data_IF_809074619330
#
_entry.id   IF_809074619330
#
_cell.length_a   1.000
_cell.length_b   1.000
_cell.length_c   1.000
_cell.angle_alpha   90.00
_cell.angle_beta   90.00
_cell.angle_gamma   90.00
#
_symmetry.space_group_name_H-M   'P 1'
#
loop_
_entity.id
_entity.type
_entity.pdbx_description
1 polymer ?
#
# COMPACT_ATOMS: atom_id res chain seq x y z
N UNK A 1 11.08 -6.97 6.11
CA UNK A 1 12.62 -7.25 5.15
C UNK A 1 13.23 -8.88 5.46
N UNK A 2 13.29 -9.49 6.02
CA UNK A 2 13.51 -11.03 5.58
C UNK A 2 12.59 -11.76 4.31
N UNK A 3 11.13 -11.45 4.45
CA UNK A 3 10.12 -12.39 4.08
C UNK A 3 10.34 -11.71 2.53
N UNK A 4 10.52 -10.67 2.09
CA UNK A 4 10.69 -10.33 0.89
C UNK A 4 12.02 -10.44 0.08
N UNK A 5 13.04 -10.58 0.95
CA UNK A 5 14.10 -10.77 0.15
C UNK A 5 13.85 -12.58 -0.03
N UNK A 6 13.74 -13.27 0.97
CA UNK A 6 13.00 -14.87 0.43
C UNK A 6 12.41 -14.80 -0.58
N UNK A 7 11.06 -14.40 -1.02
CA UNK A 7 10.49 -14.16 -1.89
C UNK A 7 11.69 -14.04 -3.55
N UNK A 8 12.15 -12.87 -2.96
CA UNK A 8 13.16 -12.95 -4.49
C UNK A 8 14.21 -13.90 -4.09
N UNK A 9 14.68 -15.12 -2.99
CA UNK A 9 15.46 -15.80 -2.98
C UNK A 9 17.18 -14.89 -2.49
N UNK A 10 17.36 -14.09 -2.01
CA UNK A 10 18.14 -13.30 -2.06
C UNK A 10 18.77 -13.92 -0.67
N UNK A 11 18.20 -13.83 0.04
CA UNK A 11 17.96 -15.13 1.39
C UNK A 11 17.59 -15.91 0.77
N UNK A 12 18.22 -17.44 1.83
CA UNK A 12 17.76 -18.54 1.39
C UNK A 12 16.75 -18.98 2.06
N UNK A 13 15.21 -19.72 2.43
CA UNK A 13 14.06 -20.05 2.93
C UNK A 13 15.11 -21.64 3.75
N UNK A 14 14.96 -21.22 5.06
CA UNK A 14 15.64 -22.56 5.50
C UNK A 14 14.84 -23.85 5.48
N UNK A 15 13.06 -23.44 5.48
CA UNK A 15 11.82 -24.50 5.03
C UNK A 15 11.14 -24.05 4.15
N UNK A 16 10.05 -24.53 3.35
CA UNK A 16 9.20 -24.29 3.04
C UNK A 16 9.78 -23.91 1.11
N UNK A 17 8.35 -23.18 0.61
CA UNK A 17 8.40 -23.68 -0.83
C UNK A 17 8.24 -21.75 -1.15
N UNK A 18 8.54 -21.59 -1.97
CA UNK A 18 8.47 -20.21 -2.82
C UNK A 18 7.89 -20.57 -4.26
N UNK A 19 6.67 -19.75 -4.73
CA UNK A 19 6.11 -20.44 -6.18
C UNK A 19 5.55 -18.66 -7.18
N UNK A 20 5.59 -19.15 -7.89
CA UNK A 20 5.94 -17.28 -8.85
C UNK A 20 5.42 -18.36 -9.98
N UNK A 21 4.45 -17.86 -10.37
CA UNK A 21 3.50 -17.92 -11.71
C UNK A 21 3.62 -19.55 -11.47
N UNK A 22 3.33 -20.27 -11.13
CA UNK A 22 3.46 -21.79 -11.02
C UNK A 22 4.90 -22.64 -10.99
N UNK A 23 5.67 -21.50 -11.02
CA UNK A 23 7.08 -22.26 -10.48
C UNK A 23 7.83 -22.20 -8.91
N UNK A 24 8.86 -23.26 -8.65
CA UNK A 24 8.98 -23.15 -7.61
C UNK A 24 10.47 -22.17 -7.60
N UNK A 25 10.72 -21.02 -7.45
CA UNK A 25 11.86 -20.54 -7.35
C UNK A 25 12.48 -21.23 -5.60
N UNK A 26 12.42 -21.84 -5.11
CA UNK A 26 13.42 -22.69 -4.03
C UNK A 26 13.92 -23.90 -4.50
N UNK A 27 13.41 -24.57 -5.86
CA UNK A 27 14.35 -25.24 -6.37
C UNK A 27 15.00 -24.81 -7.83
N UNK A 28 14.82 -23.72 -8.00
CA UNK A 28 15.95 -23.15 -9.28
C UNK A 28 17.35 -23.17 -9.18
N UNK A 29 18.21 -23.60 -10.07
CA UNK A 29 19.44 -23.46 -9.80
C UNK A 29 19.77 -21.56 -10.31
N UNK A 30 20.97 -21.57 -10.36
CA UNK A 30 21.60 -20.19 -10.13
C UNK A 30 21.30 -19.30 -11.57
N UNK A 31 21.27 -20.31 -13.03
CA UNK A 31 20.49 -19.35 -14.02
C UNK A 31 19.50 -19.18 -14.18
N UNK A 32 18.44 -20.12 -14.12
CA UNK A 32 17.01 -19.80 -13.84
C UNK A 32 16.74 -18.91 -12.72
N UNK A 33 17.37 -19.05 -11.37
CA UNK A 33 16.97 -18.06 -10.65
C UNK A 33 17.48 -16.17 -11.05
N UNK A 34 18.68 -16.54 -12.07
CA UNK A 34 18.88 -15.23 -12.75
C UNK A 34 18.03 -14.43 -13.45
N UNK A 35 17.57 -15.36 -14.70
CA UNK A 35 16.19 -15.11 -15.47
C UNK A 35 15.28 -14.47 -14.83
N UNK A 36 14.47 -14.92 -13.62
CA UNK A 36 13.59 -14.92 -13.07
C UNK A 36 13.98 -13.17 -12.61
N UNK A 37 14.19 -13.23 -11.76
CA UNK A 37 15.30 -11.82 -11.76
C UNK A 37 15.34 -10.46 -12.31
N UNK A 38 15.50 -10.97 -13.71
CA UNK A 38 15.76 -10.02 -14.75
C UNK A 38 14.26 -9.64 -15.76
N UNK A 39 13.30 -10.62 -15.03
CA UNK A 39 11.81 -10.63 -16.47
C UNK A 39 11.14 -10.52 -15.43
N UNK A 40 10.62 -11.12 -14.64
CA UNK A 40 9.38 -10.67 -13.92
C UNK A 40 9.26 -10.65 -12.33
N UNK A 41 10.45 -10.43 -11.86
CA UNK A 41 11.01 -9.23 -10.33
C UNK A 41 11.33 -8.54 -10.46
N UNK A 42 10.90 -7.38 -10.17
CA UNK A 42 12.08 -5.73 -9.61
C UNK A 42 11.78 -5.86 -8.34
N UNK A 43 12.77 -5.12 -7.64
CA UNK A 43 13.32 -4.71 -5.96
C UNK A 43 13.44 -3.39 -5.90
N UNK A 44 12.74 -2.73 -5.33
CA UNK A 44 13.11 -1.64 -4.56
C UNK A 44 13.50 -1.68 -3.01
N UNK A 45 14.80 -1.26 -2.48
CA UNK A 45 15.06 -1.30 -1.50
C UNK A 45 15.15 -0.14 -0.97
N UNK A 46 14.92 0.08 0.85
CA UNK A 46 14.69 0.48 1.85
C UNK A 46 15.93 1.85 1.30
N UNK A 47 17.14 0.92 1.14
CA UNK A 47 18.76 1.96 1.19
C UNK A 47 18.75 1.88 -1.15
N UNK A 48 18.52 2.79 -1.49
CA UNK A 48 17.84 2.98 -2.84
C UNK A 48 19.48 2.17 -3.44
N UNK A 49 20.39 2.42 -3.13
CA UNK A 49 22.16 2.14 -3.81
C UNK A 49 22.02 2.65 -4.96
N UNK A 50 22.35 3.79 -5.15
CA UNK A 50 22.43 4.52 -6.26
C UNK A 50 24.11 4.67 -6.62
N UNK A 51 24.44 4.22 -7.78
CA UNK A 51 25.37 3.53 -8.30
C UNK A 51 26.24 5.49 -8.22
N UNK A 52 27.34 5.99 -7.77
CA UNK A 52 27.65 7.50 -7.68
C UNK A 52 28.11 7.92 -8.53
N UNK A 53 28.71 7.40 -9.36
CA UNK A 53 29.70 7.36 -10.16
C UNK A 53 28.76 7.12 -12.13
N UNK A 54 27.43 7.06 -11.85
CA UNK A 54 26.40 7.50 -13.04
C UNK A 54 25.59 8.34 -12.81
N UNK A 55 24.87 8.90 -13.58
CA UNK A 55 23.92 9.83 -13.95
C UNK A 55 22.49 8.93 -13.53
N UNK A 56 22.10 9.97 -13.22
CA UNK A 56 20.24 9.62 -13.04
C UNK A 56 19.48 8.53 -14.08
N UNK A 57 19.78 8.55 -15.63
CA UNK A 57 19.33 7.59 -17.03
C UNK A 57 20.30 6.38 -16.56
N UNK A 58 21.07 6.33 -16.56
CA UNK A 58 22.21 5.56 -16.19
C UNK A 58 22.17 4.60 -15.01
N UNK A 59 21.79 5.22 -13.75
CA UNK A 59 21.44 4.45 -12.78
C UNK A 59 19.35 3.42 -12.77
N UNK A 60 18.69 4.52 -13.29
CA UNK A 60 17.44 3.79 -14.01
C UNK A 60 17.42 2.73 -15.28
N UNK A 61 18.41 2.62 -15.64
CA UNK A 61 18.40 2.25 -16.86
C UNK A 61 19.89 0.91 -16.64
N UNK A 62 20.13 0.83 -15.18
CA UNK A 62 21.12 -0.05 -14.46
C UNK A 62 20.67 -1.59 -14.92
N UNK A 63 19.62 -1.72 -14.75
CA UNK A 63 18.91 -3.10 -14.30
C UNK A 63 18.71 -3.93 -15.61
N UNK A 64 18.12 -2.53 -16.25
CA UNK A 64 18.43 -3.62 -18.37
C UNK A 64 19.47 -3.96 -19.03
N UNK A 65 20.06 -2.97 -18.43
CA UNK A 65 21.79 -3.33 -19.11
C UNK A 65 22.23 -4.50 -18.55
N UNK A 66 21.94 -5.12 -17.29
CA UNK A 66 22.32 -6.24 -16.60
C UNK A 66 21.32 -7.47 -17.56
N UNK A 67 19.89 -6.95 -17.48
CA UNK A 67 19.04 -7.83 -18.44
C UNK A 67 19.57 -8.05 -19.81
N UNK A 68 20.69 -7.20 -20.44
CA UNK A 68 20.79 -7.15 -22.01
C UNK A 68 20.20 -6.92 -22.49
N UNK A 69 19.19 -5.56 -22.33
CA UNK A 69 18.18 -4.50 -23.25
C UNK A 69 19.24 -3.95 -24.43
N UNK A 70 18.52 -3.74 -25.08
CA UNK A 70 19.45 -2.81 -26.35
C UNK A 70 19.69 -1.79 -25.69
N UNK A 71 20.65 -0.72 -25.85
CA UNK A 71 21.33 0.75 -25.23
C UNK A 71 20.30 1.80 -25.92
N UNK A 72 19.39 1.56 -26.88
CA UNK A 72 18.48 2.65 -27.41
C UNK A 72 16.94 2.34 -26.62
N UNK A 73 16.87 1.43 -26.18
CA UNK A 73 15.87 0.94 -25.62
C UNK A 73 15.46 0.88 -24.33
N UNK A 74 17.11 0.84 -23.55
CA UNK A 74 17.62 1.25 -22.28
C UNK A 74 16.49 2.59 -22.10
N UNK A 75 17.49 3.41 -22.74
CA UNK A 75 17.59 5.40 -22.41
C UNK A 75 15.88 5.42 -22.47
N UNK A 76 14.93 4.95 -23.50
CA UNK A 76 13.76 5.25 -24.04
C UNK A 76 13.52 4.44 -22.58
N UNK A 77 13.00 3.68 -21.84
CA UNK A 77 12.42 3.17 -20.96
C UNK A 77 12.43 3.62 -19.53
N UNK A 78 14.18 4.01 -19.37
CA UNK A 78 14.46 4.67 -18.41
C UNK A 78 14.17 5.96 -18.01
N UNK A 79 14.01 6.77 -19.64
CA UNK A 79 13.32 8.26 -19.69
C UNK A 79 11.88 8.17 -19.28
N UNK A 80 11.26 7.32 -19.97
CA UNK A 80 10.12 6.84 -19.35
C UNK A 80 9.77 7.08 -17.99
N UNK A 81 10.10 5.63 -17.70
CA UNK A 81 10.21 6.20 -15.56
C UNK A 81 10.36 6.94 -14.81
N UNK A 82 11.19 7.96 -15.50
CA UNK A 82 12.00 9.06 -14.92
C UNK A 82 10.72 10.20 -15.13
N UNK A 83 10.06 10.29 -16.07
CA UNK A 83 8.90 11.04 -16.53
C UNK A 83 7.78 10.53 -15.51
N UNK A 84 7.52 9.42 -15.36
CA UNK A 84 6.01 8.90 -14.29
C UNK A 84 6.50 9.41 -12.84
N UNK A 85 7.85 9.45 -12.32
CA UNK A 85 8.53 9.83 -11.06
C UNK A 85 8.73 11.45 -11.29
N UNK A 86 8.90 12.02 -12.15
CA UNK A 86 8.81 13.73 -12.06
C UNK A 86 10.06 14.12 -12.13
N UNK A 87 10.95 12.99 -12.35
CA UNK A 87 12.19 13.17 -12.32
C UNK A 87 12.90 13.16 -14.34
N UNK A 88 11.74 13.55 -15.50
CA UNK A 88 12.54 13.68 -16.72
C UNK A 88 13.88 15.00 -16.46
N UNK A 89 13.97 15.76 -16.33
CA UNK A 89 14.14 17.03 -16.08
C UNK A 89 15.69 16.44 -16.07
N UNK A 90 15.94 15.68 -14.74
CA UNK A 90 17.26 15.30 -14.32
C UNK A 90 18.04 14.04 -14.44
N UNK A 91 17.95 14.35 -15.92
CA UNK A 91 18.48 12.62 -16.67
C UNK A 91 20.05 12.64 -16.32
N UNK A 92 20.18 13.80 -16.75
CA UNK A 92 21.95 14.24 -17.06
C UNK A 92 22.45 13.90 -15.59
N UNK A 93 21.29 14.57 -14.60
CA UNK A 93 22.65 14.57 -12.89
C UNK A 93 22.88 13.24 -12.57
N UNK A 94 23.83 14.18 -11.08
CA UNK A 94 24.83 12.55 -10.51
C UNK A 94 24.09 12.97 -9.55
N UNK A 95 23.84 11.49 -8.55
CA UNK A 95 22.87 11.62 -7.27
C UNK A 95 23.85 12.42 -6.40
N UNK A 96 24.89 13.00 -6.05
CA UNK A 96 25.44 13.55 -5.19
C UNK A 96 24.80 15.10 -5.32
N UNK A 97 23.68 15.32 -6.67
CA UNK A 97 23.25 16.51 -6.67
C UNK A 97 21.89 16.78 -6.55
N UNK A 98 21.03 15.57 -6.30
CA UNK A 98 20.13 15.36 -5.93
C UNK A 98 19.75 15.47 -4.69
N UNK A 99 18.04 15.87 -3.73
CA UNK A 99 17.50 15.83 -2.69
C UNK A 99 17.36 14.27 -2.07
N UNK A 100 17.49 14.25 -0.90
CA UNK A 100 17.34 12.96 -0.44
C UNK A 100 15.70 11.77 -1.11
N UNK A 101 14.64 12.73 -1.40
CA UNK A 101 13.68 12.07 -1.90
C UNK A 101 13.70 12.22 -3.59
N UNK A 102 14.87 12.86 -4.48
CA UNK A 102 14.88 12.30 -5.38
C UNK A 102 15.42 11.27 -5.49
N UNK A 103 16.67 11.16 -5.01
CA UNK A 103 17.36 9.71 -5.09
C UNK A 103 16.23 8.60 -4.95
N UNK A 104 15.54 8.91 -3.69
CA UNK A 104 14.32 7.71 -3.69
C UNK A 104 13.51 7.76 -4.85
N UNK A 105 12.72 8.90 -5.59
CA UNK A 105 12.29 8.28 -6.78
C UNK A 105 12.96 8.01 -7.82
N UNK A 106 14.54 7.93 -7.97
CA UNK A 106 15.83 7.38 -8.89
C UNK A 106 15.25 5.88 -8.45
N UNK A 107 15.30 5.43 -7.69
CA UNK A 107 15.31 4.13 -7.23
C UNK A 107 13.87 3.84 -7.31
N UNK A 108 12.91 4.51 -7.08
CA UNK A 108 11.32 3.84 -7.73
C UNK A 108 11.45 3.86 -8.98
N UNK A 109 12.52 4.36 -10.04
CA UNK A 109 11.89 4.19 -11.58
C UNK A 109 12.63 3.21 -11.94
N UNK A 110 13.87 2.89 -11.17
CA UNK A 110 14.74 1.83 -11.95
C UNK A 110 13.87 0.56 -11.63
N UNK A 111 13.11 0.61 -10.15
CA UNK A 111 12.21 -0.70 -10.15
C UNK A 111 11.13 -1.03 -11.69
N UNK A 112 10.27 0.26 -11.60
CA UNK A 112 9.24 0.63 -12.69
C UNK A 112 10.01 -0.04 -14.30
N UNK A 113 11.44 0.81 -14.64
CA UNK A 113 11.53 0.60 -15.78
C UNK A 113 12.22 -0.74 -16.16
N UNK A 114 12.33 -2.16 -15.71
CA UNK A 114 11.92 -2.98 -15.58
C UNK A 114 10.91 -3.74 -16.44
N UNK A 115 9.67 -2.83 -15.80
CA UNK A 115 8.30 -3.54 -16.78
C UNK A 115 8.23 -4.81 -15.97
N UNK A 116 8.28 -5.25 -14.80
CA UNK A 116 8.32 -6.68 -14.48
C UNK A 116 6.76 -7.11 -14.22
N UNK A 117 6.20 -8.51 -14.22
CA UNK A 117 5.14 -8.33 -13.21
C UNK A 117 4.77 -8.05 -11.80
N UNK A 118 5.80 -8.44 -11.21
CA UNK A 118 5.94 -8.23 -9.55
C UNK A 118 6.73 -7.15 -9.68
N UNK A 119 6.69 -6.39 -8.51
CA UNK A 119 7.39 -5.47 -7.80
C UNK A 119 7.72 -5.44 -6.32
N UNK A 120 8.82 -5.63 -5.95
CA UNK A 120 8.76 -6.24 -4.67
C UNK A 120 9.59 -4.55 -3.82
N UNK A 121 8.50 -4.12 -2.70
CA UNK A 121 8.95 -3.22 -2.39
C UNK A 121 9.27 -3.39 -0.80
N UNK A 122 10.37 -2.59 -0.15
CA UNK A 122 11.03 -3.28 0.99
C UNK A 122 11.36 -1.36 1.94
N UNK A 123 10.27 -1.53 2.53
CA UNK A 123 10.73 -0.14 3.07
C UNK A 123 10.74 1.41 2.12
N UNK A 124 9.80 1.15 1.53
CA UNK A 124 10.31 1.94 0.21
C UNK A 124 10.36 3.47 0.28
N UNK A 125 9.60 4.15 1.48
CA UNK A 125 9.22 5.49 2.03
C UNK A 125 9.61 5.67 3.61
N UNK A 126 10.06 4.80 3.96
CA UNK A 126 10.39 4.47 5.74
C UNK A 126 11.48 6.29 5.64
N UNK A 127 12.49 6.53 4.70
CA UNK A 127 13.45 7.77 5.01
C UNK A 127 12.70 9.10 4.09
N UNK A 128 11.65 9.08 4.28
CA UNK A 128 11.05 10.59 3.26
C UNK A 128 10.21 11.03 4.76
N UNK A 129 10.71 12.65 4.44
CA UNK A 129 9.98 13.57 5.01
C UNK A 129 7.94 13.51 4.92
N UNK A 130 6.69 13.55 5.45
CA UNK A 130 5.40 12.98 5.02
C UNK A 130 5.25 13.55 4.08
N UNK A 131 5.30 15.24 3.56
CA UNK A 131 5.49 15.35 2.58
C UNK A 131 5.46 14.39 0.70
N UNK A 132 6.91 14.83 0.74
CA UNK A 132 7.24 13.58 -0.12
C UNK A 132 6.74 12.25 -0.56
N UNK A 133 6.91 11.48 1.27
CA UNK A 133 5.74 10.66 1.22
C UNK A 133 4.55 10.19 0.56
N UNK A 134 3.83 10.82 0.88
CA UNK A 134 2.43 10.79 0.71
C UNK A 134 2.28 11.36 -1.04
N UNK A 135 3.33 12.20 -1.61
CA UNK A 135 3.01 12.35 -2.79
C UNK A 135 3.43 11.24 -3.91
N UNK A 136 4.40 10.38 -3.17
CA UNK A 136 5.20 9.04 -3.91
C UNK A 136 4.28 7.75 -3.59
N UNK A 137 3.38 8.26 -2.52
CA UNK A 137 2.05 7.07 -2.61
C UNK A 137 1.40 7.15 -3.81
N UNK A 138 0.64 8.32 -3.46
CA UNK A 138 -0.14 9.04 -5.13
C UNK A 138 0.16 8.77 -6.57
N UNK A 139 1.88 9.09 -6.59
CA UNK A 139 2.10 8.29 -8.04
C UNK A 139 2.47 6.64 -7.97
N UNK A 140 2.71 6.07 -6.85
CA UNK A 140 2.44 4.30 -6.63
C UNK A 140 0.77 4.01 -6.85
N UNK A 141 -0.17 4.49 -6.34
CA UNK A 141 -1.31 4.38 -6.48
C UNK A 141 -1.81 4.90 -8.13
N UNK A 142 -1.78 5.72 -8.47
CA UNK A 142 -1.35 6.35 -10.42
C UNK A 142 -0.73 4.99 -11.10
N UNK A 143 0.15 4.47 -10.64
CA UNK A 143 1.12 3.40 -11.41
C UNK A 143 0.22 2.41 -11.48
N UNK A 144 -0.36 2.17 -10.20
CA UNK A 144 -1.31 0.59 -10.62
C UNK A 144 -2.43 0.84 -10.72
N UNK A 145 -2.77 2.16 -11.14
CA UNK A 145 -4.63 1.92 -11.55
C UNK A 145 -3.93 1.79 -13.26
N UNK A 146 -2.62 2.11 -13.72
CA UNK A 146 -2.38 1.86 -15.07
C UNK A 146 -1.99 0.83 -15.47
N UNK A 147 -1.24 0.07 -14.65
CA UNK A 147 0.05 -0.89 -15.41
C UNK A 147 -0.50 -2.10 -14.38
N UNK A 148 -1.10 -2.37 -13.52
CA UNK A 148 -1.80 -3.77 -13.22
C UNK A 148 -0.91 -4.86 -13.00
N UNK A 149 0.18 -4.04 -11.80
CA UNK A 149 1.27 -5.39 -11.90
C UNK A 149 0.91 -5.97 -9.81
N UNK A 150 1.39 -6.73 -9.82
CA UNK A 150 1.40 -7.27 -8.50
C UNK A 150 2.33 -6.85 -7.62
N UNK A 151 2.09 -6.02 -6.67
CA UNK A 151 3.21 -4.60 -5.39
C UNK A 151 3.18 -5.71 -4.83
N UNK A 152 4.34 -6.24 -3.89
CA UNK A 152 4.90 -6.89 -2.47
C UNK A 152 5.22 -5.55 -1.82
N UNK A 153 4.50 -5.18 -1.10
CA UNK A 153 4.97 -3.85 -0.03
C UNK A 153 5.09 -4.19 1.23
N UNK A 154 5.79 -3.77 1.82
CA UNK A 154 6.59 -3.98 3.35
C UNK A 154 6.79 -2.49 3.94
N UNK A 155 6.09 -2.17 5.11
CA UNK A 155 6.01 -0.96 5.75
C UNK A 155 5.89 -1.63 6.81
N UNK A 156 6.65 -0.44 8.31
CA UNK A 156 6.22 -0.93 9.30
C UNK A 156 5.12 0.25 10.10
N UNK A 157 4.33 1.08 9.27
CA UNK A 157 3.72 1.70 9.00
C UNK A 157 2.42 1.61 8.67
N UNK A 158 1.44 1.23 9.37
CA UNK A 158 0.06 0.62 9.44
C UNK A 158 -0.48 1.46 8.60
N UNK A 159 -0.44 2.73 8.43
CA UNK A 159 -1.26 4.05 7.84
C UNK A 159 -0.82 4.21 6.21
N UNK A 160 0.83 3.63 6.18
CA UNK A 160 0.67 3.59 4.58
C UNK A 160 0.82 2.19 4.24
N UNK A 161 0.32 1.23 5.09
CA UNK A 161 -0.36 -0.24 4.17
C UNK A 161 -2.36 -0.44 4.21
N UNK A 162 -2.71 0.48 4.74
CA UNK A 162 -3.95 0.90 4.50
C UNK A 162 -4.64 1.47 3.52
N UNK A 163 -3.59 2.80 3.35
CA UNK A 163 -3.36 4.00 2.20
C UNK A 163 -2.93 2.89 0.55
N UNK A 164 -2.19 2.38 0.79
CA UNK A 164 -1.99 1.49 -0.69
C UNK A 164 -2.01 -0.14 -0.80
N UNK A 165 -2.63 -0.75 0.54
CA UNK A 165 -2.62 -1.90 0.16
C UNK A 165 -4.46 -2.53 0.00
N UNK A 166 -4.51 -3.42 -0.98
CA UNK A 166 -5.75 -3.85 -1.31
C UNK A 166 -6.06 -5.44 0.14
N UNK A 167 -4.58 -5.62 0.42
CA UNK A 167 -4.71 -6.63 1.33
C UNK A 167 -3.52 -6.50 2.12
N UNK A 168 -3.91 -6.77 3.51
CA UNK A 168 -2.74 -6.57 4.49
C UNK A 168 -2.28 -8.07 5.19
N UNK A 169 -0.99 -8.31 5.33
CA UNK A 169 -0.60 -9.20 6.45
C UNK A 169 0.02 -8.54 7.49
N UNK A 170 0.02 -8.65 8.85
CA UNK A 170 0.32 -8.16 9.97
C UNK A 170 1.46 -9.96 10.45
N UNK A 171 2.51 -9.06 10.54
CA UNK A 171 3.51 -10.09 11.19
C UNK A 171 4.03 -9.55 12.56
N UNK A 172 4.21 -10.74 12.76
CA UNK A 172 5.36 -10.45 14.62
C UNK A 172 5.98 -12.39 14.68
N UNK A 173 7.62 -11.52 15.32
CA UNK A 173 8.21 -12.89 15.36
C UNK A 173 8.39 -13.77 14.48
N UNK A 174 8.34 -13.26 12.78
CA UNK A 174 8.10 -14.28 11.64
C UNK A 174 6.61 -14.97 11.49
N UNK A 175 5.74 -14.74 12.47
CA UNK A 175 4.36 -15.59 12.01
C UNK A 175 3.83 -14.32 11.66
N UNK A 176 2.61 -14.89 10.62
CA UNK A 176 1.27 -14.33 10.26
C UNK A 176 0.61 -13.91 11.32
N UNK A 177 -0.07 -13.15 11.43
CA UNK A 177 -0.94 -12.74 13.09
C UNK A 177 -2.40 -12.41 12.41
N UNK A 178 -2.27 -12.04 11.13
CA UNK A 178 -3.81 -11.74 10.58
C UNK A 178 -3.71 -11.58 8.77
N UNK A 179 -4.40 -11.78 8.37
CA UNK A 179 -4.53 -11.24 6.84
C UNK A 179 -6.04 -10.87 6.79
N UNK A 180 -6.11 -9.77 6.10
CA UNK A 180 -7.51 -8.86 5.73
C UNK A 180 -7.50 -7.84 4.65
N UNK A 181 -8.74 -7.56 4.43
CA UNK A 181 -8.55 -6.21 3.95
C UNK A 181 -8.39 -5.08 4.52
N UNK A 182 -7.55 -3.70 4.36
CA UNK A 182 -7.63 -2.96 5.07
C UNK A 182 -8.40 -2.70 6.28
N UNK A 183 -9.86 -2.33 6.22
CA UNK A 183 -11.04 -2.52 6.52
C UNK A 183 -11.50 -3.51 7.82
N UNK A 184 -11.20 -4.60 7.60
CA UNK A 184 -11.39 -5.63 8.29
C UNK A 184 -10.20 -5.69 9.27
N UNK A 185 -9.06 -5.15 8.96
CA UNK A 185 -7.69 -5.96 9.76
C UNK A 185 -8.16 -4.53 10.84
N UNK A 186 -8.22 -3.26 10.74
CA UNK A 186 -8.94 -2.34 11.56
C UNK A 186 -10.06 -2.28 12.25
N UNK A 187 -11.14 -3.26 11.87
CA UNK A 187 -12.31 -2.92 12.64
C UNK A 187 -12.50 -4.45 13.58
N UNK A 188 -11.91 -5.57 12.86
CA UNK A 188 -11.97 -6.61 13.46
C UNK A 188 -10.82 -7.19 13.51
N UNK A 189 -9.17 -6.65 14.51
CA UNK A 189 -8.66 -7.19 14.89
C UNK A 189 -8.32 -8.58 15.76
N UNK A 190 -7.51 -9.46 15.39
CA UNK A 190 -7.81 -10.88 15.81
C UNK A 190 -7.37 -10.96 17.15
N UNK A 191 -6.00 -10.35 17.63
CA UNK A 191 -5.96 -10.21 19.17
C UNK A 191 -5.22 -8.95 19.54
N UNK A 192 -5.16 -8.78 21.16
CA UNK A 192 -4.58 -7.84 21.70
C UNK A 192 -3.52 -7.26 20.73
N UNK A 193 -2.81 -7.64 20.38
CA UNK A 193 -1.43 -7.20 19.50
C UNK A 193 -1.88 -6.20 18.15
N UNK A 194 -2.76 -6.75 17.36
CA UNK A 194 -3.33 -6.33 16.53
C UNK A 194 -4.18 -5.21 16.69
N UNK A 195 -4.94 -5.23 17.88
CA UNK A 195 -6.02 -4.06 18.14
C UNK A 195 -5.32 -3.34 18.59
N UNK A 196 -3.70 -3.21 19.47
CA UNK A 196 -2.80 -2.08 19.83
C UNK A 196 -1.83 -1.58 18.41
N UNK A 197 -1.83 -2.17 17.90
CA UNK A 197 -0.79 -2.07 16.12
C UNK A 197 -1.90 -1.01 15.09
N UNK A 198 -2.97 -1.25 15.10
CA UNK A 198 -4.28 -0.44 14.74
C UNK A 198 -5.08 0.88 15.61
N UNK A 199 -4.65 0.33 16.66
CA UNK A 199 -5.02 2.50 17.19
C UNK A 199 -4.77 3.99 16.47
N UNK A 200 -3.83 3.70 15.76
CA UNK A 200 -3.51 5.29 15.59
C UNK A 200 -3.87 5.36 13.89
N UNK A 201 -4.48 4.35 13.43
CA UNK A 201 -5.03 4.40 11.61
C UNK A 201 -6.05 5.48 11.37
N UNK A 202 -5.68 5.85 10.61
CA UNK A 202 -6.89 7.22 10.38
C UNK A 202 -7.53 6.42 8.93
N UNK A 203 -9.03 6.30 9.52
CA UNK A 203 -9.65 5.72 8.51
C UNK A 203 -10.57 6.47 8.03
N UNK A 204 -10.19 7.82 7.67
CA UNK A 204 -10.40 8.59 7.40
C UNK A 204 -10.63 8.55 5.65
N UNK A 205 -11.79 8.68 4.64
CA UNK A 205 -12.29 8.39 3.42
C UNK A 205 -11.83 7.36 3.07
N UNK A 206 -11.80 6.21 3.89
CA UNK A 206 -11.92 4.66 3.10
C UNK A 206 -12.36 3.83 3.98
N UNK A 207 -13.08 4.51 4.74
CA UNK A 207 -14.39 3.77 5.38
C UNK A 207 -15.65 4.47 5.24
N UNK A 208 -16.72 3.48 3.79
CA UNK A 208 -17.79 3.44 3.49
C UNK A 208 -18.89 2.81 4.51
N UNK A 209 -20.38 3.33 4.32
CA UNK A 209 -21.16 2.29 5.31
C UNK A 209 -21.22 1.02 4.98
N UNK A 210 -20.90 0.48 3.20
CA UNK A 210 -20.31 -1.00 3.02
C UNK A 210 -19.93 -1.62 3.78
N UNK A 211 -18.87 -0.99 4.19
CA UNK A 211 -17.65 -1.62 4.46
C UNK A 211 -17.57 -1.93 5.73
N UNK A 212 -18.80 -1.58 6.60
CA UNK A 212 -19.08 -1.50 8.08
C UNK A 212 -20.44 -2.45 8.63
N UNK A 213 -21.07 -1.65 7.60
CA UNK A 213 -22.48 -2.55 7.28
C UNK A 213 -22.74 -4.21 7.76
N UNK A 214 -23.38 -4.50 8.68
CA UNK A 214 -23.59 -6.15 8.74
C UNK A 214 -25.09 -6.47 7.82
N UNK A 215 -24.29 -7.21 6.90
CA UNK A 215 -25.00 -7.79 5.78
C UNK A 215 -25.76 -8.92 6.48
N UNK A 216 -25.83 -9.69 7.49
CA UNK A 216 -26.32 -10.64 7.98
C UNK A 216 -27.24 -10.77 8.97
N UNK A 217 -27.69 -9.22 9.66
CA UNK A 217 -28.33 -9.23 10.17
C UNK A 217 -30.27 -9.44 10.06
N UNK A 218 -30.92 -10.29 10.73
CA UNK A 218 -32.19 -10.52 10.73
C UNK A 218 -33.65 -9.77 9.65
N UNK A 219 -32.75 -8.99 8.61
CA UNK A 219 -33.88 -8.15 8.65
C UNK A 219 -33.25 -8.04 6.49
N UNK A 220 -34.26 -8.56 5.98
CA UNK A 220 -35.17 -7.53 4.90
C UNK A 220 -36.83 -7.64 5.68
N UNK A 221 -37.28 -7.21 6.50
CA UNK A 221 -38.49 -7.24 6.92
C UNK A 221 -38.58 -6.30 8.02
N UNK A 222 -37.82 -4.81 8.20
CA UNK A 222 -37.93 -3.59 8.43
C UNK A 222 -38.60 -2.83 7.56
N UNK A 223 -39.32 -2.14 7.55
CA UNK A 223 -39.27 -1.24 6.92
C UNK A 223 -38.52 0.12 6.89
N UNK A 224 -37.84 0.94 6.17
CA UNK A 224 -36.40 1.33 6.39
C UNK A 224 -37.09 3.04 7.10
N UNK A 225 -37.05 3.08 8.48
CA UNK A 225 -37.40 4.32 9.14
C UNK A 225 -36.42 5.28 8.41
N UNK A 226 -37.31 6.43 7.51
CA UNK A 226 -36.70 7.35 6.66
C UNK A 226 -35.66 8.31 7.32
N UNK A 227 -35.69 8.12 8.92
CA UNK A 227 -34.52 9.19 10.08
C UNK A 227 -32.97 8.62 10.00
N UNK A 228 -32.85 7.52 9.67
CA UNK A 228 -31.75 6.61 9.84
C UNK A 228 -31.25 5.95 9.24
N UNK A 229 -31.51 6.19 7.56
CA UNK A 229 -30.84 5.69 6.04
C UNK A 229 -29.41 6.39 5.67
N UNK A 230 -28.81 6.21 5.19
CA UNK A 230 -27.62 6.41 4.56
C UNK A 230 -27.45 5.64 3.21
N UNK A 231 -26.68 5.83 2.46
CA UNK A 231 -25.88 5.05 1.28
C UNK A 231 -25.15 4.11 1.61
N UNK A 232 -24.71 3.07 0.99
CA UNK A 232 -23.57 2.21 1.02
C UNK A 232 -22.28 2.87 0.47
N UNK A 233 -22.11 4.06 0.07
CA UNK A 233 -20.92 4.84 -1.01
C UNK A 233 -21.11 5.50 0.14
N UNK A 234 -21.82 6.06 1.07
CA UNK A 234 -21.60 7.24 2.30
C UNK A 234 -20.23 7.16 3.00
N UNK A 235 -19.46 7.86 3.48
CA UNK A 235 -17.79 7.61 3.91
C UNK A 235 -18.00 8.10 5.91
N UNK A 236 -17.80 7.59 6.53
CA UNK A 236 -17.35 7.76 7.21
C UNK A 236 -17.51 8.79 8.03
N UNK A 237 -17.34 10.01 7.75
CA UNK A 237 -17.35 11.89 8.18
C UNK A 237 -18.80 11.94 7.39
N UNK A 238 -20.04 11.12 6.72
CA UNK A 238 -21.34 11.43 6.72
C UNK A 238 -22.30 10.68 7.20
N UNK A 239 -21.67 9.51 7.92
CA UNK A 239 -22.15 8.46 9.12
C UNK A 239 -22.06 9.06 10.17
N UNK A 240 -21.36 9.72 10.58
CA UNK A 240 -21.19 10.62 12.06
C UNK A 240 -22.32 11.29 12.76
N UNK A 241 -22.57 12.30 11.64
CA UNK A 241 -23.99 13.32 11.84
C UNK A 241 -24.70 12.05 11.95
N UNK A 242 -25.43 11.28 11.33
CA UNK A 242 -26.40 10.57 11.43
C UNK A 242 -26.43 9.38 12.59
N UNK A 243 -24.90 9.03 12.82
CA UNK A 243 -25.12 8.01 14.46
C UNK A 243 -25.05 8.40 15.56
N UNK A 244 -24.97 9.78 15.93
CA UNK A 244 -24.63 10.61 16.88
C UNK A 244 -26.44 11.18 17.31
N UNK A 245 -27.29 11.10 16.25
CA UNK A 245 -28.94 11.21 16.80
C UNK A 245 -29.48 10.02 16.28
N UNK A 246 -29.13 8.54 16.24
CA UNK A 246 -29.24 7.37 15.76
C UNK A 246 -29.67 6.95 17.38
N UNK A 247 -30.66 6.65 17.57
CA UNK A 247 -31.08 5.72 19.06
C UNK A 247 -30.84 3.88 18.74
N UNK A 248 -30.97 3.77 16.73
CA UNK A 248 -30.96 2.29 16.34
C UNK A 248 -30.21 1.97 15.55
N UNK A 249 -29.59 0.92 14.76
CA UNK A 249 -29.09 0.63 13.89
C UNK A 249 -29.21 1.72 12.99
N UNK A 250 -27.78 2.09 12.21
CA UNK A 250 -28.21 3.18 10.54
C UNK A 250 -28.38 1.57 9.48
N UNK A 251 -29.53 2.05 8.81
CA UNK A 251 -29.70 1.22 7.68
C UNK A 251 -29.34 1.87 6.51
N UNK A 252 -28.79 1.19 5.57
CA UNK A 252 -27.41 0.92 5.05
C UNK A 252 -28.17 0.72 3.36
N UNK A 253 -28.69 1.93 2.13
CA UNK A 253 -29.15 1.84 0.97
C UNK A 253 -28.34 2.09 -0.10
N UNK A 254 -28.62 1.21 -1.20
CA UNK A 254 -27.69 1.28 -2.14
C UNK A 254 -28.60 2.78 -3.40
N UNK A 255 -27.89 2.69 -4.07
CA UNK A 255 -28.30 4.00 -4.80
C UNK A 255 -29.73 3.74 -5.64
N UNK A 256 -30.59 2.44 -5.57
CA UNK A 256 -31.73 2.13 -6.26
C UNK A 256 -33.03 2.65 -4.84
N UNK A 257 -32.44 2.69 -3.55
CA UNK A 257 -33.14 2.78 -2.37
C UNK A 257 -33.44 1.51 -1.71
N UNK A 258 -32.70 0.37 -1.94
CA UNK A 258 -33.06 -1.06 -1.47
C UNK A 258 -31.83 -1.37 -0.32
N UNK A 259 -32.62 -1.60 1.02
CA UNK A 259 -31.66 -1.46 2.04
C UNK A 259 -31.19 -3.05 1.52
N UNK A 260 -29.49 -2.83 1.84
CA UNK A 260 -28.99 -3.87 1.45
C UNK A 260 -27.63 -4.04 3.00
N UNK A 261 -28.00 -3.43 3.95
CA UNK A 261 -27.17 -3.92 5.29
C UNK A 261 -28.35 -2.69 6.38
N UNK A 262 -27.41 -2.82 7.39
CA UNK A 262 -27.56 -2.37 9.04
C UNK A 262 -26.02 -2.27 9.26
N UNK A 263 -25.99 -0.79 10.04
CA UNK A 263 -24.55 -0.85 11.09
C UNK A 263 -24.68 -0.44 12.14
N UNK A 264 -24.77 -1.07 13.19
CA UNK A 264 -24.69 -0.96 14.40
C UNK A 264 -23.92 0.11 15.18
N UNK A 265 -24.30 0.60 15.79
CA UNK A 265 -24.34 1.87 16.34
C UNK A 265 -22.91 1.88 17.67
N UNK A 266 -22.29 0.30 17.91
CA UNK A 266 -20.78 0.13 18.22
C UNK A 266 -20.19 -0.54 17.27
N UNK A 267 -20.66 -0.68 16.16
CA UNK A 267 -19.32 -0.46 14.93
C UNK A 267 -19.26 0.84 14.39
N UNK A 268 -20.13 1.96 14.26
CA UNK A 268 -19.61 2.94 13.77
C UNK A 268 -18.86 3.43 15.20
N UNK A 269 -19.34 3.70 16.24
CA UNK A 269 -18.54 4.37 17.51
C UNK A 269 -17.12 3.78 17.71
N UNK A 270 -16.50 2.27 17.07
CA UNK A 270 -15.55 1.96 16.61
C UNK A 270 -14.52 2.71 15.54
N UNK A 271 -15.44 2.51 15.10
CA UNK A 271 -14.92 3.43 13.63
C UNK A 271 -14.51 4.92 14.02
N UNK A 272 -15.62 5.56 14.70
CA UNK A 272 -14.83 6.79 15.21
C UNK A 272 -13.73 7.04 15.87
N UNK A 273 -14.03 5.98 16.71
CA UNK A 273 -12.58 6.30 17.98
C UNK A 273 -11.54 5.99 17.27
N UNK A 274 -10.83 4.99 16.29
CA UNK A 274 -10.03 4.96 15.89
C UNK A 274 -9.76 6.51 14.89
N UNK A 275 -11.01 7.03 14.48
CA UNK A 275 -10.67 8.22 13.46
C UNK A 275 -10.71 9.55 14.75
N UNK A 276 -10.83 9.88 15.87
CA UNK A 276 -10.40 10.88 16.14
C UNK A 276 -9.30 10.45 17.45
N UNK A 277 -9.05 9.42 17.67
CA UNK A 277 -7.56 8.90 18.36
C UNK A 277 -6.42 9.53 17.31
N UNK A 278 -7.05 9.25 16.00
CA UNK A 278 -5.46 9.68 14.86
C UNK A 278 -5.78 11.27 14.30
N UNK A 279 -6.92 11.84 14.88
CA UNK A 279 -6.59 13.27 15.09
C UNK A 279 -6.21 14.26 16.13
N UNK A 280 -6.17 13.57 16.83
CA UNK A 280 -5.84 14.11 18.46
C UNK A 280 -4.38 14.04 18.32
N UNK A 281 -3.34 13.03 17.67
CA UNK A 281 -1.90 13.31 17.83
C UNK A 281 -1.25 13.97 16.12
N UNK A 282 -2.53 14.64 15.65
CA UNK A 282 -1.99 15.55 14.33
C UNK A 282 -1.61 17.42 15.23
N UNK A 283 -2.52 17.28 16.51
CA UNK A 283 -2.28 18.65 17.13
C UNK A 283 -1.33 18.72 17.94
N UNK A 284 -0.60 17.42 18.47
CA UNK A 284 0.13 17.79 19.47
C UNK A 284 1.65 18.02 19.10
N UNK A 285 1.49 17.96 17.90
CA UNK A 285 2.73 18.14 16.84
C UNK A 285 3.22 19.66 16.69
N UNK A 286 2.89 21.04 16.91
CA UNK A 286 2.74 22.11 16.74
C UNK A 286 3.36 22.69 18.12
N UNK A 287 4.79 22.72 18.28
CA UNK A 287 5.54 23.63 19.47
C UNK A 287 5.10 25.19 18.94
N UNK A 288 4.10 26.14 19.86
CA UNK A 288 3.75 27.40 19.77
C UNK A 288 5.38 27.84 19.55
N UNK A 289 5.91 28.18 18.71
CA UNK A 289 7.01 29.52 18.62
C UNK A 289 6.31 30.97 18.88
#
# INVERSE_FOLDING_TARGET
STLVRCINRLIEPSVGQVWLDGREVTAMNQEDLREIRRRELAMVFQHFGLMPHRNVLDNVGLPLEVAGVDKQERRERANSALELVGLGEWTGSMPNQLSGGMKQRVGLARGLAMDTPVLLMDEPFSALDPVIRRELQDELLALQESVQKTIVFITHDLNEAVRVGDRIAIMRDGEVVQVGAPNDVVLNPADSFVREFTQDVRLHGMVTAASIMDTGVEALTAQADDRYVVLEDAVLDELVPAGLSATQPLQVVNRAGVLVGVIPLERLARAMVSDEAAVAATTEGEPAG
#
